data_IF_074223862913
#
_entry.id   IF_074223862913
#
_cell.length_a   1.000
_cell.length_b   1.000
_cell.length_c   1.000
_cell.angle_alpha   90.00
_cell.angle_beta   90.00
_cell.angle_gamma   90.00
#
_symmetry.space_group_name_H-M   'P 1'
#
loop_
_entity.id
_entity.type
_entity.pdbx_description
1 polymer ?
#
# COMPACT_ATOMS: atom_id res chain seq x y z
N UNK A 1 9.48 -9.22 35.35
CA UNK A 1 10.20 -9.83 34.78
C UNK A 1 9.39 -11.22 34.61
N UNK A 2 9.31 -12.19 33.26
CA UNK A 2 8.42 -13.30 33.65
C UNK A 2 9.82 -14.41 33.62
N UNK A 3 9.78 -15.51 34.30
CA UNK A 3 10.32 -17.01 33.87
C UNK A 3 9.99 -17.16 32.90
N UNK A 4 10.99 -17.67 31.52
CA UNK A 4 10.48 -18.73 30.76
C UNK A 4 11.12 -20.15 30.62
N UNK A 5 10.48 -21.12 30.51
CA UNK A 5 11.13 -22.13 30.17
C UNK A 5 11.58 -22.98 28.65
N UNK A 6 12.52 -23.44 28.62
CA UNK A 6 13.02 -24.32 27.48
C UNK A 6 13.10 -25.42 27.48
N UNK A 7 12.07 -26.28 26.52
CA UNK A 7 12.93 -27.96 26.93
C UNK A 7 14.11 -28.40 26.16
N UNK A 8 15.20 -29.33 27.02
CA UNK A 8 16.02 -29.57 26.49
C UNK A 8 16.67 -31.07 26.46
N UNK A 9 17.30 -31.85 25.46
CA UNK A 9 17.23 -33.08 25.68
C UNK A 9 17.75 -33.79 27.06
N UNK A 10 18.12 -32.80 28.15
CA UNK A 10 18.82 -33.43 29.29
C UNK A 10 17.38 -32.74 30.55
N UNK A 11 16.51 -32.03 30.02
CA UNK A 11 15.14 -31.96 30.97
C UNK A 11 15.13 -30.62 30.69
N UNK A 12 14.35 -29.92 31.44
CA UNK A 12 13.92 -28.33 31.33
C UNK A 12 14.71 -27.11 31.68
N UNK A 13 15.00 -26.62 31.17
CA UNK A 13 15.80 -25.02 31.89
C UNK A 13 15.07 -24.21 31.82
N UNK A 14 14.90 -22.96 32.79
CA UNK A 14 14.15 -21.75 33.28
C UNK A 14 15.13 -20.86 33.15
N UNK A 15 14.76 -19.86 32.37
CA UNK A 15 15.33 -18.47 31.90
C UNK A 15 14.72 -17.23 32.49
N UNK A 16 15.58 -16.77 33.22
CA UNK A 16 15.23 -15.17 33.30
C UNK A 16 16.08 -13.76 33.14
N UNK A 17 16.05 -12.71 32.47
CA UNK A 17 16.51 -11.99 31.93
C UNK A 17 16.15 -11.52 30.42
N UNK A 18 15.49 -12.70 30.16
CA UNK A 18 16.08 -11.85 28.23
C UNK A 18 13.98 -11.65 27.57
N UNK A 19 14.55 -10.74 26.58
CA UNK A 19 12.99 -10.44 26.16
C UNK A 19 12.48 -11.77 25.52
N UNK A 20 13.49 -12.46 24.88
CA UNK A 20 12.51 -13.74 24.15
C UNK A 20 13.73 -14.77 24.36
N UNK A 21 13.25 -16.52 24.71
CA UNK A 21 14.36 -17.35 24.28
C UNK A 21 13.97 -18.09 23.10
N UNK A 22 14.30 -18.60 21.93
CA UNK A 22 14.02 -19.60 21.11
C UNK A 22 14.30 -20.73 21.40
N UNK A 23 15.15 -21.11 21.72
CA UNK A 23 15.80 -22.55 21.90
C UNK A 23 16.55 -22.41 23.32
N UNK A 24 16.68 -23.85 23.74
CA UNK A 24 17.82 -24.42 24.71
C UNK A 24 18.41 -25.71 24.23
N UNK A 25 20.21 -25.84 24.62
CA UNK A 25 20.41 -27.37 23.98
C UNK A 25 21.15 -27.32 25.24
N UNK A 26 21.55 -28.54 25.91
CA UNK A 26 22.41 -28.70 27.25
C UNK A 26 23.92 -29.54 26.14
N UNK A 27 25.10 -28.94 25.73
CA UNK A 27 26.22 -29.65 25.73
C UNK A 27 27.29 -29.93 26.70
N UNK A 28 27.33 -31.05 26.86
CA UNK A 28 28.22 -31.52 28.17
C UNK A 28 27.79 -31.09 29.55
N UNK A 29 28.72 -30.00 29.64
CA UNK A 29 28.29 -29.21 30.89
C UNK A 29 28.31 -27.58 30.87
N UNK A 30 27.57 -27.19 29.18
CA UNK A 30 27.24 -25.85 28.77
C UNK A 30 25.41 -25.89 28.82
N UNK A 31 24.63 -24.78 29.10
CA UNK A 31 23.43 -24.43 28.36
C UNK A 31 23.94 -23.25 27.21
N UNK A 32 23.78 -23.77 25.97
CA UNK A 32 23.56 -22.91 24.97
C UNK A 32 22.06 -22.36 25.00
N UNK A 33 21.92 -21.49 24.62
CA UNK A 33 20.85 -20.58 24.29
C UNK A 33 20.68 -19.87 22.83
N UNK A 34 19.37 -19.91 22.58
CA UNK A 34 19.16 -18.63 21.26
C UNK A 34 17.95 -18.04 22.04
N UNK A 35 18.63 -16.57 21.95
CA UNK A 35 17.87 -15.56 23.26
C UNK A 35 17.61 -14.52 22.98
N UNK A 36 16.90 -13.48 22.92
CA UNK A 36 17.00 -11.74 23.00
C UNK A 36 17.33 -10.79 23.47
N UNK A 37 17.65 -10.16 23.93
CA UNK A 37 17.80 -9.02 24.59
C UNK A 37 17.09 -7.88 24.65
N UNK A 38 16.16 -7.25 24.72
CA UNK A 38 15.76 -5.47 24.52
C UNK A 38 16.54 -4.15 25.45
N UNK A 39 17.60 -5.16 25.85
CA UNK A 39 18.59 -3.94 26.97
C UNK A 39 20.10 -4.64 28.05
N UNK A 40 20.56 -3.97 28.22
CA UNK A 40 21.41 -4.79 29.22
C UNK A 40 21.09 -5.34 30.32
N UNK A 41 21.34 -6.35 31.14
CA UNK A 41 20.45 -6.73 32.26
C UNK A 41 21.19 -7.81 32.84
N UNK A 42 20.71 -8.40 33.90
CA UNK A 42 21.20 -9.82 34.21
C UNK A 42 20.17 -10.85 33.37
N UNK A 43 21.12 -12.26 33.37
CA UNK A 43 20.65 -13.04 33.15
C UNK A 43 20.61 -14.01 34.33
N UNK A 44 19.76 -14.75 34.28
CA UNK A 44 19.67 -15.89 35.55
C UNK A 44 19.03 -17.54 34.78
N UNK A 45 19.70 -18.19 34.84
CA UNK A 45 19.44 -19.65 34.48
C UNK A 45 19.47 -21.20 35.53
N UNK A 46 18.59 -21.43 35.27
CA UNK A 46 18.59 -22.85 35.85
C UNK A 46 18.37 -23.98 34.93
N UNK A 47 19.54 -24.93 35.31
CA UNK A 47 19.66 -25.92 34.32
C UNK A 47 20.46 -27.00 34.66
N UNK A 48 21.15 -28.05 34.11
CA UNK A 48 21.48 -29.43 34.90
C UNK A 48 23.13 -28.94 34.24
N UNK A 49 23.98 -27.69 34.19
CA UNK A 49 25.05 -27.24 33.62
C UNK A 49 25.44 -26.09 34.64
N UNK A 50 27.14 -26.07 34.09
CA UNK A 50 27.84 -25.21 34.87
C UNK A 50 28.24 -24.25 34.31
N UNK A 51 28.34 -23.80 33.06
CA UNK A 51 28.56 -22.95 31.90
C UNK A 51 27.12 -22.87 30.89
N UNK A 52 27.41 -21.16 30.96
CA UNK A 52 26.52 -20.77 30.05
C UNK A 52 27.16 -19.83 28.48
N UNK A 53 26.51 -20.18 27.51
CA UNK A 53 26.38 -19.85 26.29
C UNK A 53 25.38 -19.26 25.48
N UNK A 54 25.44 -18.20 25.28
CA UNK A 54 23.90 -17.03 24.76
C UNK A 54 24.25 -16.41 22.89
N UNK A 55 23.92 -17.30 21.79
CA UNK A 55 23.81 -16.54 20.63
C UNK A 55 25.78 -17.18 20.34
N UNK A 56 25.74 -18.22 20.86
CA UNK A 56 27.07 -18.59 20.22
C UNK A 56 28.06 -18.37 21.13
N UNK A 57 27.87 -17.36 22.18
CA UNK A 57 28.93 -16.26 22.82
C UNK A 57 28.78 -16.88 24.63
N UNK A 58 30.43 -17.32 25.06
CA UNK A 58 30.00 -17.58 26.53
C UNK A 58 29.86 -16.54 27.39
N UNK A 59 29.36 -16.37 28.35
CA UNK A 59 28.32 -15.90 29.11
C UNK A 59 29.60 -16.26 30.06
N UNK A 60 29.83 -14.63 30.83
CA UNK A 60 30.39 -14.97 32.49
C UNK A 60 29.81 -15.09 33.43
N UNK A 61 29.66 -16.31 33.92
CA UNK A 61 28.19 -16.98 35.35
C UNK A 61 29.00 -16.90 36.81
N UNK A 62 27.92 -16.83 37.44
CA UNK A 62 28.53 -17.30 38.84
C UNK A 62 27.61 -18.26 39.71
N UNK A 63 27.11 -19.21 40.11
CA UNK A 63 26.81 -20.18 40.58
C UNK A 63 25.70 -19.29 41.92
N UNK A 64 24.41 -19.01 41.98
CA UNK A 64 23.71 -18.73 42.97
C UNK A 64 23.71 -19.68 44.50
N UNK A 65 23.24 -19.47 45.53
CA UNK A 65 22.90 -20.08 46.42
C UNK A 65 21.78 -21.32 46.11
N UNK A 66 20.90 -21.10 45.35
CA UNK A 66 20.07 -21.68 44.98
C UNK A 66 20.69 -22.53 43.73
N UNK A 67 21.84 -22.51 43.13
CA UNK A 67 22.23 -23.34 42.08
C UNK A 67 22.29 -23.30 40.35
N UNK A 68 21.33 -21.68 40.52
CA UNK A 68 21.63 -21.21 39.05
C UNK A 68 22.79 -20.68 38.77
N UNK A 69 22.40 -20.18 37.36
CA UNK A 69 23.97 -19.32 36.63
C UNK A 69 23.30 -18.12 37.02
N UNK A 70 24.04 -17.08 37.36
CA UNK A 70 23.51 -16.10 37.48
C UNK A 70 24.67 -14.98 36.48
N UNK A 71 24.30 -14.61 35.02
CA UNK A 71 25.39 -13.28 34.30
C UNK A 71 24.91 -12.12 34.35
N UNK A 72 25.10 -11.31 33.09
CA UNK A 72 24.69 -10.06 32.58
C UNK A 72 24.84 -10.81 30.95
N UNK A 73 24.37 -10.06 30.36
CA UNK A 73 23.76 -9.78 28.80
C UNK A 73 24.12 -7.95 28.66
N UNK A 74 24.39 -7.55 27.20
CA UNK A 74 24.71 -6.68 26.73
C UNK A 74 23.04 -6.35 26.17
N UNK A 75 22.82 -5.07 25.75
CA UNK A 75 21.47 -4.99 24.95
C UNK A 75 21.64 -4.67 23.56
N UNK A 76 20.66 -4.36 22.75
CA UNK A 76 20.93 -3.57 21.62
C UNK A 76 22.17 -2.56 21.29
N UNK A 77 23.00 -2.50 20.12
CA UNK A 77 23.74 -1.14 20.28
C UNK A 77 22.04 0.41 19.47
N UNK A 78 22.71 1.35 19.55
CA UNK A 78 21.87 2.47 19.62
C UNK A 78 21.75 2.16 17.82
N UNK A 79 20.81 2.47 17.39
CA UNK A 79 20.26 2.98 15.74
C UNK A 79 20.31 4.12 15.33
N UNK A 80 20.85 4.58 14.31
CA UNK A 80 20.90 5.59 13.79
C UNK A 80 19.97 5.37 12.11
N UNK A 81 19.06 6.13 12.19
CA UNK A 81 18.39 6.34 11.02
C UNK A 81 18.81 7.23 9.87
N UNK A 82 18.46 7.34 8.71
CA UNK A 82 18.91 8.56 7.51
C UNK A 82 17.35 9.36 7.64
N UNK A 83 17.80 10.76 7.46
CA UNK A 83 16.36 11.42 6.92
C UNK A 83 16.15 11.09 5.53
N UNK A 84 14.73 10.99 5.07
CA UNK A 84 14.05 10.96 3.95
C UNK A 84 14.31 12.18 3.22
N UNK A 85 15.36 12.47 2.34
CA UNK A 85 15.79 13.39 1.61
C UNK A 85 15.79 13.66 0.05
N UNK A 86 16.37 14.47 -0.69
CA UNK A 86 15.98 14.25 -2.06
C UNK A 86 15.02 13.61 -2.78
N UNK A 87 13.53 13.86 -2.48
CA UNK A 87 12.52 13.87 -2.82
C UNK A 87 12.58 14.20 -4.50
N UNK A 88 12.11 13.29 -5.48
CA UNK A 88 11.95 14.38 -6.35
C UNK A 88 10.30 13.65 -6.76
N UNK A 89 9.49 14.53 -8.06
CA UNK A 89 8.00 14.47 -7.77
C UNK A 89 7.86 14.48 -9.33
N UNK A 90 6.86 13.87 -9.58
CA UNK A 90 6.25 13.78 -10.98
C UNK A 90 4.88 13.73 -10.74
N UNK A 91 3.93 14.41 -11.53
CA UNK A 91 2.31 14.45 -11.30
C UNK A 91 2.21 12.88 -12.12
N UNK A 92 1.16 12.60 -12.35
CA UNK A 92 0.07 12.13 -13.54
C UNK A 92 -0.99 12.95 -13.32
N UNK A 93 -1.74 12.47 -14.12
CA UNK A 93 -2.45 11.56 -15.08
C UNK A 93 -2.68 11.82 -16.48
N UNK A 94 -1.51 11.44 -17.45
CA UNK A 94 -1.67 11.70 -18.39
C UNK A 94 -3.21 11.54 -19.44
N UNK A 95 -3.72 10.25 -18.50
CA UNK A 95 -4.65 9.65 -18.67
C UNK A 95 -6.12 10.89 -18.48
N UNK A 96 -5.98 11.71 -17.81
CA UNK A 96 -6.87 12.99 -18.07
C UNK A 96 -6.98 13.65 -19.19
N UNK A 97 -6.18 13.59 -19.69
CA UNK A 97 -6.16 14.63 -21.18
C UNK A 97 -6.09 14.44 -22.66
N UNK A 98 -6.85 15.38 -22.98
CA UNK A 98 -7.89 15.02 -24.26
C UNK A 98 -6.73 14.30 -25.68
N UNK A 99 -5.33 14.69 -25.36
CA UNK A 99 -4.89 14.03 -26.44
C UNK A 99 -4.11 12.75 -25.93
N UNK A 100 -4.39 12.14 -24.88
CA UNK A 100 -3.36 10.76 -24.47
C UNK A 100 -4.14 9.51 -25.50
N UNK A 101 -3.64 8.77 -25.78
CA UNK A 101 -3.64 7.79 -26.68
C UNK A 101 -3.91 6.40 -26.02
N UNK A 102 -5.03 6.14 -26.18
CA UNK A 102 -5.59 5.37 -25.46
C UNK A 102 -5.72 3.82 -26.10
N UNK A 103 -5.69 3.74 -27.68
CA UNK A 103 -5.78 2.96 -28.71
C UNK A 103 -5.33 1.48 -28.07
N UNK A 104 -4.21 1.37 -26.86
CA UNK A 104 -4.05 -0.01 -26.37
C UNK A 104 -5.08 -0.30 -25.58
N UNK A 105 -5.88 0.25 -24.58
CA UNK A 105 -6.53 0.05 -24.23
C UNK A 105 -7.74 -0.87 -24.30
N UNK A 106 -8.42 -1.46 -23.44
CA UNK A 106 -9.50 -2.36 -23.51
C UNK A 106 -10.69 -1.57 -23.48
N UNK A 107 -11.28 -2.36 -24.92
CA UNK A 107 -12.65 -1.55 -24.88
C UNK A 107 -13.62 -1.67 -23.96
N UNK A 108 -14.62 -1.36 -23.42
CA UNK A 108 -15.57 -1.77 -22.17
C UNK A 108 -16.90 -1.65 -22.95
N UNK A 109 -17.13 -2.53 -23.84
CA UNK A 109 -18.27 -2.96 -24.60
C UNK A 109 -19.14 -4.37 -24.45
N UNK A 110 -18.85 -4.72 -23.04
CA UNK A 110 -19.47 -6.23 -22.93
C UNK A 110 -21.07 -5.54 -22.63
N UNK A 111 -22.12 -6.29 -22.95
CA UNK A 111 -23.60 -5.80 -22.68
C UNK A 111 -24.26 -6.87 -21.31
N UNK A 112 -23.11 -7.74 -21.24
CA UNK A 112 -23.47 -8.75 -20.34
C UNK A 112 -22.46 -9.40 -19.03
N UNK A 113 -23.08 -9.33 -18.01
CA UNK A 113 -22.08 -9.68 -16.84
C UNK A 113 -22.36 -11.08 -16.02
N UNK A 114 -21.20 -11.95 -15.82
CA UNK A 114 -21.82 -13.17 -15.01
C UNK A 114 -21.79 -12.87 -13.32
N UNK A 115 -21.56 -11.39 -12.67
CA UNK A 115 -21.57 -11.16 -11.55
C UNK A 115 -23.44 -10.67 -11.52
N UNK A 116 -23.66 -10.89 -10.12
CA UNK A 116 -25.43 -11.43 -9.57
C UNK A 116 -25.62 -10.18 -9.35
N UNK A 117 -24.98 -8.59 -9.91
CA UNK A 117 -25.40 -7.70 -9.95
C UNK A 117 -25.96 -7.21 -11.20
N UNK A 118 -26.90 -6.49 -11.44
CA UNK A 118 -27.34 -6.09 -12.77
C UNK A 118 -26.76 -4.69 -13.06
N UNK A 119 -26.28 -4.71 -14.61
CA UNK A 119 -25.73 -3.42 -14.88
C UNK A 119 -26.84 -2.22 -15.34
N UNK A 120 -26.42 -1.08 -14.95
CA UNK A 120 -26.79 0.04 -14.69
C UNK A 120 -27.31 0.26 -16.20
N UNK A 121 -29.12 0.77 -16.41
CA UNK A 121 -29.63 0.85 -17.48
C UNK A 121 -29.18 2.86 -17.83
N UNK A 122 -28.33 3.32 -18.98
CA UNK A 122 -28.48 4.50 -19.64
C UNK A 122 -29.81 4.91 -19.79
N UNK A 123 -29.74 6.40 -20.28
CA UNK A 123 -30.83 7.14 -20.97
C UNK A 123 -31.52 6.29 -22.18
N UNK A 124 -30.27 5.60 -22.76
CA UNK A 124 -30.79 5.12 -24.02
C UNK A 124 -31.29 3.05 -23.78
N UNK A 125 -31.42 2.89 -22.24
CA UNK A 125 -31.45 1.65 -22.53
C UNK A 125 -30.65 0.40 -22.24
N UNK A 126 -29.31 0.55 -22.90
CA UNK A 126 -28.55 -0.04 -23.05
C UNK A 126 -26.88 0.58 -22.68
N UNK A 127 -26.41 0.41 -21.23
CA UNK A 127 -24.99 0.67 -21.16
C UNK A 127 -23.99 -0.26 -20.96
N UNK A 128 -22.70 -0.39 -21.95
CA UNK A 128 -22.06 -1.54 -21.25
C UNK A 128 -21.75 -1.65 -19.44
N UNK A 129 -21.21 -2.97 -19.02
CA UNK A 129 -20.90 -2.98 -17.94
C UNK A 129 -19.51 -2.70 -18.40
N UNK A 130 -19.04 -1.95 -16.74
CA UNK A 130 -18.17 -1.20 -16.44
C UNK A 130 -17.37 -2.44 -14.98
N UNK A 131 -17.91 -3.02 -14.96
CA UNK A 131 -16.98 -3.56 -13.83
C UNK A 131 -15.79 -3.85 -13.98
N UNK A 132 -15.05 -4.02 -13.54
CA UNK A 132 -13.24 -3.88 -13.56
C UNK A 132 -12.79 -5.66 -14.07
N UNK A 133 -13.45 -6.31 -12.71
CA UNK A 133 -13.34 -7.65 -12.50
C UNK A 133 -13.71 -8.17 -14.08
N UNK A 134 -14.85 -7.77 -15.04
CA UNK A 134 -15.16 -8.54 -16.20
C UNK A 134 -14.11 -8.35 -17.38
N UNK A 135 -13.27 -7.14 -17.01
CA UNK A 135 -12.08 -7.08 -17.95
C UNK A 135 -10.39 -7.39 -17.55
N UNK A 136 -10.47 -8.42 -16.28
CA UNK A 136 -9.13 -9.22 -15.86
C UNK A 136 -8.42 -7.42 -15.39
N UNK A 137 -8.83 -7.08 -14.66
CA UNK A 137 -8.74 -5.95 -13.58
C UNK A 137 -9.25 -6.15 -12.26
N UNK A 138 -9.07 -6.89 -12.01
CA UNK A 138 -9.25 -7.60 -10.20
C UNK A 138 -8.84 -6.57 -8.88
N UNK A 139 -7.46 -5.56 -9.32
CA UNK A 139 -6.41 -4.85 -7.79
C UNK A 139 -6.25 -3.69 -8.16
N UNK A 140 -6.55 -2.99 -7.08
CA UNK A 140 -5.94 -1.43 -7.09
C UNK A 140 -6.79 -0.77 -8.21
N UNK A 141 -6.06 0.63 -8.64
CA UNK A 141 -6.66 1.68 -9.69
C UNK A 141 -7.49 1.41 -10.66
N UNK A 142 -8.40 1.56 -11.03
CA UNK A 142 -8.56 1.49 -12.64
C UNK A 142 -8.78 2.52 -12.98
N UNK A 143 -8.69 3.14 -14.57
CA UNK A 143 -9.07 3.92 -15.08
C UNK A 143 -9.71 3.35 -16.05
N UNK A 144 -10.82 4.28 -16.42
CA UNK A 144 -11.74 4.43 -17.67
C UNK A 144 -11.77 6.34 -18.12
N UNK A 145 -11.67 5.59 -19.34
CA UNK A 145 -11.89 6.95 -20.71
C UNK A 145 -13.17 6.72 -21.10
N UNK A 146 -14.39 7.38 -21.19
CA UNK A 146 -15.40 7.82 -22.30
C UNK A 146 -15.45 8.96 -22.90
N UNK A 147 -15.34 8.12 -24.49
CA UNK A 147 -15.50 9.34 -25.43
C UNK A 147 -16.92 9.20 -25.65
N UNK A 148 -17.03 10.51 -26.24
CA UNK A 148 -18.83 10.95 -26.89
C UNK A 148 -18.69 12.56 -27.70
N UNK A 149 -19.53 12.93 -28.38
CA UNK A 149 -19.48 13.81 -29.15
C UNK A 149 -19.74 15.12 -28.02
N UNK A 150 -19.87 15.95 -28.07
CA UNK A 150 -20.62 17.18 -27.22
C UNK A 150 -21.30 17.90 -28.16
N UNK A 151 -22.33 18.21 -27.42
CA UNK A 151 -23.84 19.45 -27.76
C UNK A 151 -23.98 20.66 -27.55
N UNK A 152 -22.55 20.64 -26.68
CA UNK A 152 -22.87 22.01 -25.46
C UNK A 152 -23.73 22.39 -25.08
N UNK A 153 -24.74 21.50 -24.62
CA UNK A 153 -25.94 21.05 -23.85
C UNK A 153 -25.35 21.08 -22.19
N UNK A 154 -24.37 20.28 -22.20
CA UNK A 154 -23.97 19.57 -21.04
C UNK A 154 -23.65 20.56 -19.79
N UNK A 155 -23.95 20.41 -18.76
CA UNK A 155 -24.20 20.92 -17.63
C UNK A 155 -23.41 20.13 -15.88
N UNK A 156 -23.30 19.30 -16.28
CA UNK A 156 -22.75 18.22 -15.42
C UNK A 156 -22.72 16.74 -15.62
N UNK A 157 -21.55 16.19 -14.77
CA UNK A 157 -21.84 14.74 -15.27
C UNK A 157 -21.66 14.08 -14.05
N UNK A 158 -22.79 12.65 -14.21
CA UNK A 158 -23.12 12.45 -13.29
C UNK A 158 -22.49 10.93 -13.05
N UNK A 159 -21.91 10.38 -11.98
CA UNK A 159 -21.41 9.18 -12.04
C UNK A 159 -22.12 7.89 -10.59
N UNK A 160 -21.75 6.68 -10.81
CA UNK A 160 -21.93 5.80 -9.88
C UNK A 160 -20.63 5.05 -9.57
N UNK A 161 -19.75 4.31 -8.47
CA UNK A 161 -18.63 3.55 -9.01
C UNK A 161 -18.90 2.93 -7.10
N UNK A 162 -18.12 1.44 -7.70
CA UNK A 162 -18.02 1.11 -6.20
C UNK A 162 -16.45 0.28 -5.83
N UNK A 163 -16.06 0.79 -4.81
CA UNK A 163 -14.66 1.25 -4.50
C UNK A 163 -14.32 -0.24 -3.46
N UNK A 164 -15.34 -0.67 -3.21
CA UNK A 164 -15.16 -0.79 -1.69
C UNK A 164 -15.24 -0.05 -0.41
N UNK A 165 -15.03 -0.50 0.38
CA UNK A 165 -14.90 0.25 1.68
C UNK A 165 -14.33 1.60 1.96
N UNK A 166 -14.66 3.01 2.24
CA UNK A 166 -13.79 3.79 2.22
C UNK A 166 -13.36 4.53 0.86
N UNK A 167 -13.41 3.77 0.12
CA UNK A 167 -12.63 3.97 -1.73
C UNK A 167 -12.88 5.30 -1.91
N UNK A 168 -12.65 6.19 -2.70
CA UNK A 168 -13.14 7.12 -4.00
C UNK A 168 -12.58 6.64 -5.31
N UNK A 169 -13.25 7.84 -6.22
CA UNK A 169 -12.90 7.84 -7.27
C UNK A 169 -12.67 9.38 -7.72
N UNK A 170 -11.70 10.19 -8.62
CA UNK A 170 -11.88 11.17 -9.19
C UNK A 170 -12.05 10.98 -10.76
N UNK A 171 -12.71 12.46 -10.89
CA UNK A 171 -13.33 12.39 -12.40
C UNK A 171 -12.31 13.80 -13.52
N UNK A 172 -12.20 13.41 -14.48
CA UNK A 172 -11.65 14.70 -15.40
C UNK A 172 -12.67 15.12 -16.58
N UNK A 173 -12.61 15.65 -17.10
CA UNK A 173 -13.35 15.93 -18.34
C UNK A 173 -12.19 16.66 -19.77
N UNK A 174 -11.77 16.44 -20.37
CA UNK A 174 -10.73 16.79 -21.50
C UNK A 174 -9.67 17.48 -20.82
N UNK A 175 -9.10 16.93 -19.45
CA UNK A 175 -7.92 17.28 -18.81
C UNK A 175 -8.40 18.09 -17.27
N UNK A 176 -9.24 18.41 -17.40
CA UNK A 176 -10.01 19.84 -16.70
C UNK A 176 -10.67 18.96 -15.33
N UNK A 177 -10.04 18.34 -14.02
CA UNK A 177 -10.27 17.66 -12.95
C UNK A 177 -11.73 18.61 -12.40
N UNK A 178 -12.53 17.67 -12.35
CA UNK A 178 -14.39 18.12 -12.37
C UNK A 178 -13.98 17.76 -10.34
N UNK A 179 -13.45 17.41 -10.16
CA UNK A 179 -13.52 16.71 -8.68
C UNK A 179 -13.69 15.07 -8.03
N UNK A 180 -13.66 14.66 -6.92
CA UNK A 180 -13.98 13.72 -6.51
C UNK A 180 -14.83 13.29 -5.72
N UNK A 181 -15.42 12.11 -5.43
CA UNK A 181 -16.86 11.49 -4.59
C UNK A 181 -16.37 10.00 -3.90
N UNK A 182 -16.56 9.89 -3.08
CA UNK A 182 -16.67 8.58 -2.22
C UNK A 182 -17.70 7.09 -2.88
N UNK A 183 -16.75 6.45 -3.28
CA UNK A 183 -17.26 5.12 -3.89
C UNK A 183 -18.28 4.60 -3.16
N UNK A 184 -19.20 3.99 -3.71
CA UNK A 184 -19.87 2.56 -2.79
C UNK A 184 -19.49 1.51 -2.39
N UNK A 185 -20.47 1.31 -0.89
CA UNK A 185 -19.97 0.03 -0.39
C UNK A 185 -21.33 -0.59 -0.37
N UNK A 186 -21.52 -1.68 -0.21
CA UNK A 186 -22.92 -2.27 0.14
C UNK A 186 -22.40 -3.74 1.30
N UNK A 187 -22.45 -3.54 2.60
CA UNK A 187 -22.26 -4.41 3.51
C UNK A 187 -23.30 -5.37 3.41
N UNK A 188 -22.59 -6.42 3.97
CA UNK A 188 -23.22 -7.65 3.86
C UNK A 188 -25.14 -7.78 4.10
N UNK A 189 -25.65 -6.86 4.89
CA UNK A 189 -26.95 -6.78 5.10
C UNK A 189 -27.57 -5.62 4.33
N UNK A 190 -27.03 -5.18 3.48
CA UNK A 190 -27.55 -4.06 2.96
C UNK A 190 -28.41 -4.43 1.43
N UNK A 191 -29.71 -3.87 1.12
CA UNK A 191 -30.40 -4.06 -0.11
C UNK A 191 -28.79 -3.41 -2.02
N UNK A 192 -29.21 -4.36 -2.51
CA UNK A 192 -28.56 -3.63 -3.46
C UNK A 192 -28.88 -2.16 -3.90
N UNK A 193 -27.92 -1.43 -4.28
CA UNK A 193 -28.18 -0.06 -4.83
C UNK A 193 -28.22 0.08 -6.42
N UNK A 194 -28.74 0.47 -7.09
CA UNK A 194 -29.04 0.31 -8.43
C UNK A 194 -28.02 2.19 -8.72
N UNK A 195 -27.60 2.34 -7.91
CA UNK A 195 -26.63 4.04 -8.16
C UNK A 195 -25.49 3.78 -6.76
N UNK A 196 -24.83 3.29 -6.73
CA UNK A 196 -23.23 2.81 -5.44
C UNK A 196 -22.87 3.92 -5.55
N UNK A 197 -22.18 4.51 -4.91
CA UNK A 197 -21.61 5.55 -4.66
C UNK A 197 -21.77 6.93 -5.69
N UNK A 198 -22.83 7.33 -5.85
CA UNK A 198 -22.60 8.42 -6.71
C UNK A 198 -22.29 9.58 -6.48
N UNK A 199 -21.85 10.34 -7.91
CA UNK A 199 -21.22 11.59 -7.48
C UNK A 199 -22.06 12.31 -8.84
N UNK A 200 -21.57 13.52 -9.01
CA UNK A 200 -22.27 14.93 -9.69
C UNK A 200 -21.52 15.91 -9.59
N UNK A 201 -20.91 16.14 -10.77
CA UNK A 201 -19.65 17.29 -10.89
C UNK A 201 -20.30 18.03 -12.06
N UNK A 202 -20.17 19.63 -11.82
CA UNK A 202 -20.87 20.09 -13.04
C UNK A 202 -19.55 20.66 -13.71
N UNK A 203 -20.14 20.98 -14.70
CA UNK A 203 -19.48 21.03 -16.14
C UNK A 203 -18.88 22.82 -16.31
N UNK A 204 -17.71 23.28 -15.97
CA UNK A 204 -17.98 24.67 -16.57
C UNK A 204 -17.94 25.13 -17.77
N UNK A 205 -18.73 26.07 -17.84
CA UNK A 205 -18.96 26.66 -19.17
C UNK A 205 -18.24 26.79 -20.06
N UNK A 206 -18.24 27.05 -21.09
CA UNK A 206 -17.37 26.66 -22.61
C UNK A 206 -16.06 25.60 -22.61
N UNK A 207 -16.30 24.53 -21.09
CA UNK A 207 -15.18 23.48 -21.51
C UNK A 207 -15.39 22.14 -22.79
N UNK A 208 -16.72 22.22 -22.69
CA UNK A 208 -17.30 21.77 -24.23
C UNK A 208 -18.10 22.33 -25.63
N UNK A 209 -17.64 22.10 -26.98
CA UNK A 209 -18.19 22.50 -27.99
C UNK A 209 -18.92 21.98 -28.66
N UNK A 210 -20.08 22.42 -29.35
CA UNK A 210 -21.04 21.94 -30.11
C UNK A 210 -19.93 20.97 -31.20
N UNK A 211 -20.50 19.44 -31.28
CA UNK A 211 -19.50 18.58 -32.34
C UNK A 211 -18.12 18.31 -32.32
N UNK A 212 -17.54 19.00 -31.11
CA UNK A 212 -16.43 18.66 -30.54
C UNK A 212 -16.74 17.08 -29.92
N UNK A 213 -15.26 16.15 -30.26
CA UNK A 213 -14.85 15.26 -29.08
C UNK A 213 -14.71 15.24 -27.92
N UNK A 214 -14.74 14.17 -26.95
CA UNK A 214 -15.03 15.00 -25.27
C UNK A 214 -14.33 14.00 -24.97
N UNK A 215 -13.42 13.59 -24.20
CA UNK A 215 -13.29 12.49 -23.21
C UNK A 215 -13.47 12.73 -21.65
N UNK A 216 -14.13 12.30 -20.99
CA UNK A 216 -14.31 11.62 -19.45
C UNK A 216 -13.65 10.76 -19.01
N UNK A 217 -12.45 11.40 -18.17
CA UNK A 217 -11.76 10.56 -17.64
C UNK A 217 -11.99 10.21 -15.96
N UNK A 218 -12.02 8.90 -16.00
CA UNK A 218 -12.59 8.88 -13.99
C UNK A 218 -11.18 8.04 -13.54
N UNK A 219 -10.77 7.85 -12.42
CA UNK A 219 -10.27 6.87 -11.56
C UNK A 219 -10.71 6.71 -10.38
N UNK A 220 -10.72 5.07 -10.42
CA UNK A 220 -11.60 4.53 -9.45
C UNK A 220 -10.36 3.70 -8.90
N UNK A 221 -10.93 4.36 -7.44
CA UNK A 221 -9.50 3.02 -6.01
C UNK A 221 -10.62 2.07 -6.37
N UNK A 222 -9.89 0.59 -6.17
CA UNK A 222 -10.28 -1.00 -5.70
C UNK A 222 -9.69 -0.96 -4.38
N UNK A 223 -10.47 -0.98 -2.70
CA UNK A 223 -10.14 -1.60 -1.49
C UNK A 223 -9.95 -2.96 -1.41
N UNK A 224 -10.03 -3.58 -2.09
CA UNK A 224 -10.30 -4.64 -2.60
C UNK A 224 -11.95 -5.24 -2.53
N UNK A 225 -11.58 -6.81 -2.68
CA UNK A 225 -13.08 -7.21 -2.82
C UNK A 225 -12.88 -7.84 -1.41
N UNK A 226 -14.53 -7.65 -1.11
CA UNK A 226 -15.58 -8.86 0.13
C UNK A 226 -15.10 -9.54 0.73
N UNK A 227 -14.92 -10.33 1.46
CA UNK A 227 -14.48 -11.65 2.34
C UNK A 227 -15.51 -12.24 1.52
N UNK A 228 -15.94 -13.36 1.61
CA UNK A 228 -17.30 -14.82 1.81
C UNK A 228 -17.42 -15.34 2.21
N UNK A 229 -18.02 -14.63 4.05
CA UNK A 229 -18.18 -14.76 5.49
C UNK A 229 -19.76 -15.74 5.35
N UNK A 230 -20.59 -15.79 4.28
CA UNK A 230 -22.11 -16.08 4.42
C UNK A 230 -22.08 -16.73 3.12
N UNK A 231 -22.75 -17.91 2.82
CA UNK A 231 -23.08 -19.13 2.26
C UNK A 231 -23.82 -18.36 1.41
N UNK A 232 -24.39 -17.64 0.86
CA UNK A 232 -24.84 -17.21 0.02
C UNK A 232 -23.75 -16.61 -1.76
N UNK A 233 -22.81 -16.59 -1.61
CA UNK A 233 -21.71 -16.69 -2.65
C UNK A 233 -21.76 -15.69 -3.58
N UNK A 234 -22.67 -14.46 -3.17
CA UNK A 234 -22.58 -13.55 -4.00
C UNK A 234 -21.67 -12.08 -3.69
N UNK A 235 -21.20 -12.13 -2.48
CA UNK A 235 -20.80 -10.67 -2.05
C UNK A 235 -19.06 -10.39 -2.26
N UNK A 236 -18.45 -11.50 -1.98
CA UNK A 236 -17.20 -11.46 -2.55
C UNK A 236 -17.25 -11.18 -4.10
N UNK A 237 -18.14 -11.51 -4.85
CA UNK A 237 -18.23 -11.58 -6.63
C UNK A 237 -19.07 -9.60 -6.73
N UNK A 238 -19.06 -8.95 -5.67
CA UNK A 238 -19.53 -7.52 -6.01
C UNK A 238 -18.37 -6.86 -6.58
N UNK A 239 -18.46 -6.49 -7.81
CA UNK A 239 -17.92 -5.63 -8.53
C UNK A 239 -17.14 -4.49 -7.73
N UNK A 240 -16.20 -4.09 -8.94
CA UNK A 240 -14.99 -2.71 -8.51
C UNK A 240 -15.27 -2.13 -9.53
N UNK A 241 -15.30 -0.71 -9.70
CA UNK A 241 -14.92 0.07 -10.87
C UNK A 241 -16.08 1.05 -10.92
N UNK A 242 -15.88 1.75 -11.86
CA UNK A 242 -17.19 2.57 -12.52
C UNK A 242 -18.54 1.65 -12.63
N UNK A 243 -19.15 2.22 -11.61
CA UNK A 243 -20.72 1.33 -11.80
C UNK A 243 -21.67 1.77 -13.64
N UNK A 244 -21.42 3.11 -13.90
CA UNK A 244 -22.05 3.97 -14.56
C UNK A 244 -21.59 5.50 -14.58
N UNK A 245 -22.43 6.21 -15.71
CA UNK A 245 -22.06 7.52 -16.14
C UNK A 245 -23.12 7.90 -17.11
N UNK A 246 -23.50 9.36 -17.31
CA UNK A 246 -24.19 9.71 -17.74
C UNK A 246 -24.01 11.45 -17.74
N UNK A 247 -24.09 12.02 -18.78
CA UNK A 247 -23.36 13.92 -18.77
C UNK A 247 -25.63 14.28 -18.80
N UNK A 248 -25.32 15.29 -17.56
CA UNK A 248 -26.71 15.46 -17.55
C UNK A 248 -27.15 16.71 -18.69
N UNK A 249 -27.87 17.03 -19.63
CA UNK A 249 -28.45 18.30 -20.57
C UNK A 249 -27.88 17.25 -22.05
N UNK A 250 -27.47 16.36 -21.78
CA UNK A 250 -27.11 15.52 -23.31
C UNK A 250 -27.22 13.91 -23.13
N UNK A 251 -28.23 12.97 -24.63
CA UNK A 251 -28.43 11.93 -24.49
C UNK A 251 -26.90 11.23 -25.42
N UNK A 252 -26.70 11.55 -25.58
CA UNK A 252 -25.47 11.10 -26.65
C UNK A 252 -24.41 10.23 -25.91
N UNK A 253 -24.12 9.17 -26.37
CA UNK A 253 -23.90 8.28 -26.16
C UNK A 253 -21.95 7.86 -26.15
N UNK A 254 -22.10 7.31 -24.99
CA UNK A 254 -20.39 7.10 -24.11
C UNK A 254 -19.75 5.97 -24.18
N UNK A 255 -18.53 6.02 -25.08
CA UNK A 255 -17.88 5.07 -25.72
C UNK A 255 -16.80 4.83 -24.63
N UNK A 256 -16.53 3.36 -23.83
CA UNK A 256 -15.92 3.42 -23.02
C UNK A 256 -14.83 2.79 -23.32
N UNK A 257 -13.07 2.65 -22.56
CA UNK A 257 -12.33 2.20 -22.61
C UNK A 257 -11.79 1.93 -21.04
N UNK A 258 -11.19 0.47 -20.66
CA UNK A 258 -10.64 0.82 -19.30
C UNK A 258 -9.74 0.38 -19.16
N UNK A 259 -8.52 0.58 -18.19
CA UNK A 259 -7.50 0.29 -17.73
C UNK A 259 -7.13 -0.29 -16.54
N UNK A 260 -6.78 -1.66 -16.20
CA UNK A 260 -5.77 -1.30 -14.26
C UNK A 260 -4.89 -2.06 -14.76
N UNK A 261 -4.31 -2.83 -13.79
CA UNK A 261 -2.99 -3.40 -13.92
C UNK A 261 -2.48 -3.30 -15.07
N UNK A 262 -0.70 -3.12 -15.36
CA UNK A 262 -0.48 -3.83 -16.77
C UNK A 262 -0.21 -5.02 -16.97
N UNK A 263 -1.07 -5.70 -18.00
CA UNK A 263 -1.46 -7.27 -18.22
C UNK A 263 -2.23 -7.44 -17.86
N UNK A 264 -3.05 -7.41 -16.66
CA UNK A 264 -4.16 -7.82 -15.85
C UNK A 264 -4.02 -9.05 -15.51
N UNK A 265 -4.40 -9.98 -15.48
CA UNK A 265 -4.23 -11.39 -14.85
C UNK A 265 -3.05 -11.78 -16.01
N UNK A 266 -2.37 -11.84 -16.53
CA UNK A 266 -1.37 -11.72 -17.19
C UNK A 266 0.03 -10.84 -17.11
N UNK A 267 0.37 -11.25 -15.23
CA UNK A 267 0.59 -10.29 -14.49
C UNK A 267 2.28 -9.93 -15.42
N UNK A 268 2.45 -8.95 -15.70
CA UNK A 268 3.71 -8.12 -15.60
C UNK A 268 5.30 -8.11 -14.84
N UNK A 269 4.40 -8.48 -13.58
CA UNK A 269 5.56 -8.45 -12.61
C UNK A 269 5.20 -9.93 -11.27
N UNK A 270 5.27 -10.73 -11.83
CA UNK A 270 5.35 -12.14 -11.09
C UNK A 270 6.21 -12.37 -10.03
N UNK A 271 7.18 -11.57 -10.00
CA UNK A 271 7.81 -11.76 -8.49
C UNK A 271 7.26 -11.11 -7.38
N UNK A 272 6.53 -10.14 -7.52
CA UNK A 272 5.64 -8.88 -6.31
C UNK A 272 4.27 -9.29 -6.42
N UNK A 273 3.60 -10.36 -7.19
CA UNK A 273 2.45 -11.22 -7.61
C UNK A 273 1.16 -9.87 -7.95
N UNK A 274 0.29 -10.49 -8.04
CA UNK A 274 -0.65 -9.74 -8.45
C UNK A 274 -1.54 -8.91 -8.18
N UNK A 275 -1.40 -8.62 -6.61
CA UNK A 275 -1.48 -7.38 -5.65
C UNK A 275 -0.87 -6.47 -5.47
N UNK A 276 0.34 -6.54 -6.20
CA UNK A 276 1.43 -5.07 -5.61
C UNK A 276 1.28 -4.36 -6.56
N UNK A 277 0.19 -4.27 -7.21
CA UNK A 277 0.44 -2.62 -8.04
C UNK A 277 -1.01 -2.92 -9.37
N UNK A 278 -2.06 -1.38 -8.69
CA UNK A 278 -2.76 -1.26 -9.86
C UNK A 278 -2.74 -0.86 -11.24
N UNK A 279 -3.68 -0.02 -11.78
CA UNK A 279 -3.61 0.70 -12.71
C UNK A 279 -3.09 2.24 -12.88
N UNK A 280 -2.48 2.76 -11.66
CA UNK A 280 -1.84 4.38 -12.26
C UNK A 280 -1.04 4.05 -13.43
N UNK A 281 -0.92 4.96 -13.92
CA UNK A 281 -0.07 5.18 -14.83
C UNK A 281 1.51 4.69 -14.38
N UNK A 282 1.70 5.15 -13.09
CA UNK A 282 2.98 5.07 -12.58
C UNK A 282 3.33 3.74 -12.33
N UNK A 283 2.28 3.12 -12.08
CA UNK A 283 2.41 1.31 -11.53
C UNK A 283 2.89 0.82 -12.72
N UNK A 284 2.14 0.93 -13.83
CA UNK A 284 1.80 0.47 -14.76
C UNK A 284 2.87 0.99 -15.74
N UNK A 285 3.80 1.85 -15.58
CA UNK A 285 5.13 2.53 -16.21
C UNK A 285 6.86 2.26 -15.04
N UNK A 286 6.55 1.25 -14.22
CA UNK A 286 7.54 0.69 -12.95
C UNK A 286 8.19 2.16 -12.33
N UNK A 287 7.45 3.09 -12.03
CA UNK A 287 8.34 4.09 -11.14
C UNK A 287 8.40 4.22 -9.78
N UNK A 288 7.50 2.76 -8.87
CA UNK A 288 7.76 2.39 -7.68
C UNK A 288 8.89 0.97 -8.04
N UNK A 289 9.72 0.82 -8.93
CA UNK A 289 10.52 -0.01 -8.94
C UNK A 289 12.00 0.71 -9.05
N UNK A 290 13.11 0.17 -7.88
CA UNK A 290 13.97 0.26 -7.80
C UNK A 290 14.80 0.77 -9.65
N UNK A 291 15.79 1.29 -9.24
CA UNK A 291 16.96 1.40 -10.59
C UNK A 291 16.06 2.58 -11.87
N UNK A 292 14.87 2.61 -11.56
CA UNK A 292 14.01 3.48 -12.19
C UNK A 292 14.31 5.16 -12.25
N UNK A 293 14.43 5.35 -13.90
CA UNK A 293 15.34 6.77 -14.32
C UNK A 293 15.35 7.86 -14.00
N UNK A 294 14.65 8.57 -12.51
CA UNK A 294 14.05 9.63 -12.21
C UNK A 294 14.96 11.16 -12.48
N UNK A 295 15.90 10.62 -13.29
CA UNK A 295 16.50 11.81 -13.33
C UNK A 295 16.33 13.42 -13.97
N UNK A 296 14.92 13.31 -14.53
CA UNK A 296 14.36 14.11 -15.10
C UNK A 296 13.18 15.06 -14.33
N UNK A 297 13.05 14.06 -13.11
CA UNK A 297 11.32 14.42 -12.22
C UNK A 297 11.97 15.73 -11.55
N UNK A 298 11.34 16.58 -11.40
CA UNK A 298 11.66 17.61 -10.71
C UNK A 298 11.84 17.38 -9.05
N UNK A 299 12.16 18.36 -8.45
CA UNK A 299 12.49 18.45 -7.30
C UNK A 299 11.03 18.55 -6.12
N UNK A 300 10.68 18.04 -5.48
CA UNK A 300 9.62 17.65 -4.63
C UNK A 300 9.39 19.24 -4.16
N UNK A 301 8.62 19.89 -3.76
CA UNK A 301 8.24 21.40 -3.04
C UNK A 301 7.38 20.83 -2.10
N UNK A 302 6.67 20.02 -1.58
CA UNK A 302 5.82 19.11 -0.42
C UNK A 302 4.05 19.77 -0.80
N UNK A 303 3.97 20.64 -2.14
CA UNK A 303 2.67 20.80 -2.49
C UNK A 303 2.35 20.23 -3.28
N UNK A 304 1.24 19.19 -3.57
CA UNK A 304 0.54 18.76 -4.14
C UNK A 304 -1.26 19.27 -4.72
N UNK A 305 -1.11 18.93 -6.21
CA UNK A 305 -2.68 19.32 -6.64
C UNK A 305 -3.39 18.25 -6.55
N UNK A 306 -5.27 18.05 -6.82
CA UNK A 306 -5.64 16.89 -6.69
C UNK A 306 -5.27 16.33 -8.60
N UNK A 307 -5.63 15.04 -8.31
CA UNK A 307 -5.16 14.08 -8.86
C UNK A 307 -4.02 13.35 -8.45
N UNK A 308 -2.90 12.61 -8.99
CA UNK A 308 -2.20 11.70 -8.72
C UNK A 308 -0.76 12.33 -8.97
N UNK A 309 0.04 12.44 -8.26
CA UNK A 309 1.46 12.58 -7.71
C UNK A 309 2.11 11.44 -7.24
N UNK A 310 3.45 11.19 -8.43
CA UNK A 310 4.54 10.51 -7.04
C UNK A 310 5.28 11.29 -6.72
N UNK A 311 6.21 10.77 -5.89
CA UNK A 311 7.24 10.97 -5.34
C UNK A 311 8.21 9.93 -4.81
N UNK A 312 9.31 9.91 -5.12
CA UNK A 312 10.73 9.01 -5.24
C UNK A 312 12.21 9.79 -4.62
N UNK A 313 12.41 8.75 -3.55
CA UNK A 313 13.88 9.09 -3.36
C UNK A 313 14.33 7.93 -2.98
N UNK A 314 16.07 7.84 -2.63
CA UNK A 314 16.66 6.87 -2.23
C UNK A 314 17.59 7.09 -1.09
N UNK A 315 17.80 6.32 -0.23
CA UNK A 315 18.47 6.22 0.90
C UNK A 315 19.31 4.89 1.62
N UNK A 316 20.27 4.81 2.20
CA UNK A 316 21.41 4.05 2.67
C UNK A 316 20.73 3.64 3.71
N UNK A 317 21.09 2.24 4.54
CA UNK A 317 20.44 2.05 5.85
C UNK A 317 22.65 1.21 6.20
N UNK A 318 22.93 1.06 7.09
CA UNK A 318 24.17 0.05 7.87
C UNK A 318 23.37 0.13 9.21
N UNK A 319 22.65 -0.61 9.67
CA UNK A 319 22.45 -0.65 11.17
C UNK A 319 23.28 -1.42 11.75
N UNK A 320 23.71 -1.62 13.36
CA UNK A 320 24.03 -2.50 13.78
C UNK A 320 23.86 -3.99 13.16
N UNK A 321 24.82 -4.97 13.14
CA UNK A 321 24.36 -6.31 12.73
C UNK A 321 24.50 -6.85 14.42
N UNK A 322 23.81 -8.12 14.09
CA UNK A 322 23.49 -9.31 15.07
C UNK A 322 22.81 -8.65 16.10
N UNK A 323 21.36 -7.75 15.56
CA UNK A 323 20.15 -7.30 16.31
C UNK A 323 19.24 -7.60 15.34
N UNK A 324 17.94 -7.35 15.55
CA UNK A 324 16.89 -7.28 14.93
C UNK A 324 15.76 -5.90 15.42
N UNK A 325 16.18 -5.21 14.39
CA UNK A 325 15.83 -3.36 14.35
C UNK A 325 14.82 -3.92 13.89
N UNK A 326 13.36 -3.25 13.77
CA UNK A 326 12.44 -2.99 13.01
C UNK A 326 12.23 -1.49 12.81
N UNK A 327 11.93 -1.50 12.07
CA UNK A 327 12.36 0.12 11.64
C UNK A 327 10.70 0.22 10.83
N UNK A 328 9.87 1.45 10.62
CA UNK A 328 8.47 2.06 10.28
C UNK A 328 8.51 3.11 9.48
N UNK A 329 8.15 3.38 8.62
CA UNK A 329 7.57 4.67 7.82
C UNK A 329 6.54 5.71 8.50
N UNK A 330 6.83 6.80 9.10
CA UNK A 330 6.02 7.27 9.99
C UNK A 330 5.84 8.60 9.30
N UNK A 331 3.61 8.73 8.82
CA UNK A 331 3.65 10.07 8.13
C UNK A 331 3.26 10.56 9.51
N UNK A 332 3.74 12.34 9.50
CA UNK A 332 3.46 13.38 9.98
C UNK A 332 4.68 13.44 11.16
N UNK A 333 4.63 14.00 12.55
CA UNK A 333 5.91 15.08 12.99
C UNK A 333 6.25 13.61 13.56
N UNK A 334 7.69 13.69 13.90
CA UNK A 334 8.20 12.55 14.39
C UNK A 334 8.14 11.99 15.90
N UNK A 335 7.23 12.90 16.68
CA UNK A 335 7.08 11.93 18.05
C UNK A 335 5.87 11.33 18.02
N UNK A 336 4.88 11.75 16.71
CA UNK A 336 4.08 10.96 16.28
C UNK A 336 2.63 11.76 17.11
N UNK A 337 2.85 13.27 16.74
CA UNK A 337 1.86 14.02 17.27
C UNK A 337 1.48 15.02 16.31
N UNK A 338 0.38 15.87 16.42
CA UNK A 338 -0.18 16.43 15.21
C UNK A 338 -1.35 15.75 14.65
N UNK A 339 -2.53 17.07 13.45
CA UNK A 339 -3.21 16.53 12.90
C UNK A 339 -2.70 16.24 11.36
N UNK A 340 -3.24 14.99 10.85
CA UNK A 340 -2.72 14.59 9.75
C UNK A 340 -3.89 15.56 8.47
N UNK A 341 -2.59 16.22 7.52
CA UNK A 341 -3.68 16.48 6.66
C UNK A 341 -4.54 15.92 6.04
N UNK A 342 -5.75 16.48 5.47
CA UNK A 342 -6.87 15.47 5.09
C UNK A 342 -6.92 16.14 3.82
N UNK A 343 -8.02 15.10 2.72
CA UNK A 343 -7.84 15.29 1.56
C UNK A 343 -7.06 14.14 0.65
N UNK A 344 -5.89 13.53 1.20
CA UNK A 344 -5.53 12.71 0.13
C UNK A 344 -4.62 11.63 1.06
N UNK A 345 -4.19 10.20 -0.14
CA UNK A 345 -4.05 8.91 0.31
C UNK A 345 -2.50 8.50 -0.50
N UNK A 346 -1.84 7.55 0.07
CA UNK A 346 -0.76 7.54 -0.25
C UNK A 346 -0.65 6.37 -0.66
N UNK A 347 -0.38 5.66 -1.56
CA UNK A 347 0.23 4.17 -1.77
C UNK A 347 1.67 4.35 -1.71
N UNK A 348 2.35 3.40 -0.35
CA UNK A 348 3.87 3.20 -0.22
C UNK A 348 4.73 1.85 -0.79
N UNK A 349 5.65 2.28 -1.63
CA UNK A 349 6.21 1.44 -2.14
C UNK A 349 7.76 1.79 -1.88
N UNK A 350 8.35 0.22 -1.32
CA UNK A 350 9.31 -0.33 -0.77
C UNK A 350 10.19 -0.92 -1.36
N UNK A 351 11.78 -0.63 -2.04
CA UNK A 351 12.00 -1.57 -3.01
C UNK A 351 11.29 -1.90 -4.17
N UNK A 352 9.90 -1.42 -4.83
CA UNK A 352 8.92 -1.92 -5.62
C UNK A 352 7.80 -2.75 -5.04
N UNK A 353 8.04 -3.30 -3.79
CA UNK A 353 6.59 -3.28 -3.30
C UNK A 353 5.64 -2.63 -2.54
N UNK A 354 5.14 -2.66 -2.88
CA UNK A 354 3.66 -2.23 -1.96
C UNK A 354 3.45 -2.10 -0.69
N UNK A 355 3.71 -1.75 0.15
CA UNK A 355 3.78 -2.32 1.86
C UNK A 355 2.60 -1.39 2.69
N UNK A 356 1.89 -0.83 2.21
CA UNK A 356 0.42 -0.27 2.69
C UNK A 356 -0.22 1.09 2.16
N UNK A 357 -0.97 1.58 2.75
CA UNK A 357 -2.20 2.89 1.91
C UNK A 357 -1.99 3.74 3.42
N UNK A 358 -1.92 4.55 2.88
CA UNK A 358 -1.97 6.08 4.00
C UNK A 358 -2.89 7.13 3.58
N UNK A 359 -4.15 7.13 4.69
CA UNK A 359 -4.69 7.93 4.36
C UNK A 359 -5.17 8.74 5.67
N UNK A 360 -4.90 10.23 5.38
CA UNK A 360 -5.14 10.96 7.31
C UNK A 360 -6.92 11.08 7.14
N UNK A 361 -7.83 10.86 6.27
CA UNK A 361 -8.76 10.62 6.21
C UNK A 361 -9.55 9.70 6.79
N UNK A 362 -9.12 8.80 7.04
CA UNK A 362 -9.52 7.13 7.58
C UNK A 362 -8.79 7.01 8.95
N UNK A 363 -7.15 7.05 8.94
CA UNK A 363 -6.51 6.68 9.88
C UNK A 363 -6.69 5.25 10.41
N UNK A 364 -6.65 4.62 11.69
CA UNK A 364 -5.53 5.78 12.28
C UNK A 364 -4.05 4.94 11.76
N UNK A 365 -3.64 4.23 11.27
CA UNK A 365 -2.48 3.84 10.65
C UNK A 365 -1.85 5.01 10.61
N UNK A 366 -0.68 5.50 11.49
CA UNK A 366 0.86 6.51 11.04
C UNK A 366 1.63 5.94 10.49
N UNK A 367 1.86 4.50 11.31
CA UNK A 367 3.30 4.12 11.35
C UNK A 367 2.89 2.74 10.30
N UNK A 368 3.89 2.62 9.28
CA UNK A 368 4.14 1.65 8.20
C UNK A 368 5.30 0.47 8.50
N UNK A 369 5.13 -0.46 9.20
CA UNK A 369 6.32 -1.37 9.25
C UNK A 369 7.00 -1.83 7.76
N UNK A 370 8.42 -1.16 8.03
CA UNK A 370 9.60 -1.87 6.79
C UNK A 370 10.38 -3.10 6.81
N UNK A 371 9.55 -4.06 6.51
CA UNK A 371 9.82 -5.48 6.89
C UNK A 371 11.72 -5.45 6.71
N UNK A 372 12.30 -6.36 7.37
CA UNK A 372 13.60 -6.59 6.95
C UNK A 372 13.72 -7.80 5.76
N UNK A 373 14.65 -7.84 5.41
CA UNK A 373 14.73 -8.15 3.90
C UNK A 373 14.18 -7.94 2.16
N UNK A 374 12.57 -7.10 2.64
CA UNK A 374 12.21 -6.01 2.00
C UNK A 374 13.07 -4.35 1.94
N UNK A 375 13.14 -4.10 3.27
CA UNK A 375 13.82 -3.16 3.74
C UNK A 375 15.71 -3.39 4.09
N UNK A 376 16.32 -3.42 3.06
CA UNK A 376 17.89 -3.43 2.61
C UNK A 376 18.54 -3.36 4.18
N UNK A 377 18.40 -3.36 5.11
CA UNK A 377 19.16 -2.69 6.31
C UNK A 377 20.74 -2.13 6.25
N UNK A 378 21.42 -2.98 5.01
CA UNK A 378 22.58 -2.76 4.71
C UNK A 378 22.94 -2.30 3.21
N UNK A 379 22.75 -1.36 2.67
CA UNK A 379 22.56 -1.21 1.38
C UNK A 379 21.39 0.01 0.87
N UNK A 380 21.45 0.46 -0.22
CA UNK A 380 20.34 1.49 -1.12
C UNK A 380 19.12 0.91 -1.33
N UNK A 381 17.95 1.62 -0.66
CA UNK A 381 16.36 1.51 -0.54
C UNK A 381 16.10 2.80 -1.80
N UNK A 382 15.04 1.90 -2.11
CA UNK A 382 14.08 3.22 -2.71
C UNK A 382 12.94 3.26 -2.30
N UNK A 383 12.12 4.23 -1.94
CA UNK A 383 11.15 4.47 -1.79
C UNK A 383 10.31 5.31 -2.69
N UNK A 384 9.01 5.11 -3.03
CA UNK A 384 8.36 5.89 -3.96
C UNK A 384 6.55 5.93 -3.14
N UNK A 385 6.16 7.26 -3.15
CA UNK A 385 4.75 7.24 -2.69
C UNK A 385 4.26 7.36 -3.94
N UNK A 386 2.64 6.80 -4.15
CA UNK A 386 2.06 8.03 -4.88
C UNK A 386 0.99 8.48 -4.64
N UNK A 387 0.28 9.66 -4.11
CA UNK A 387 -0.06 9.99 -3.89
C UNK A 387 -1.66 10.52 -4.49
N UNK A 388 -2.50 10.25 -3.95
CA UNK A 388 -4.03 10.50 -4.37
C UNK A 388 -4.35 11.74 -4.18
N UNK A 389 -4.70 12.76 -4.54
CA UNK A 389 -5.37 13.97 -3.78
C UNK A 389 -6.71 14.35 -4.24
N UNK A 390 -7.42 14.49 -3.48
CA UNK A 390 -8.47 15.33 -4.07
C UNK A 390 -9.12 16.74 -3.94
N UNK A 391 -7.96 17.40 -3.36
CA UNK A 391 -7.84 18.56 -3.06
C UNK A 391 -5.98 19.09 -3.11
N UNK A 392 -6.50 20.33 -3.35
CA UNK A 392 -4.81 20.72 -3.41
C UNK A 392 -4.47 21.03 -1.29
N UNK A 393 -3.33 19.88 -1.43
CA UNK A 393 -2.41 19.33 -0.27
C UNK A 393 -1.19 19.99 0.16
N UNK A 394 -0.79 19.78 1.57
CA UNK A 394 0.71 20.13 1.67
C UNK A 394 1.08 18.81 2.49
N UNK A 395 1.87 17.84 1.92
CA UNK A 395 2.55 16.66 2.24
C UNK A 395 3.08 16.74 4.13
N UNK A 396 2.96 15.88 4.95
CA UNK A 396 3.40 16.27 6.19
C UNK A 396 4.59 15.36 5.95
N UNK A 397 6.13 15.52 7.04
CA UNK A 397 7.08 15.00 6.81
C UNK A 397 6.48 13.13 6.96
N UNK A 398 7.75 12.55 6.35
CA UNK A 398 7.61 11.48 6.16
C UNK A 398 9.05 10.89 6.62
N UNK A 399 9.28 9.93 7.90
CA UNK A 399 10.89 9.53 8.40
C UNK A 399 10.81 8.03 8.85
N UNK A 400 11.27 8.29 9.01
CA UNK A 400 11.92 6.55 9.54
C UNK A 400 12.45 6.56 11.15
N UNK A 401 11.68 5.92 11.32
CA UNK A 401 11.46 5.72 13.23
C UNK A 401 12.15 4.09 13.59
N UNK A 402 13.07 3.77 14.47
CA UNK A 402 13.03 2.20 15.14
C UNK A 402 11.43 2.23 15.95
N UNK A 403 10.96 0.85 15.99
CA UNK A 403 9.81 0.48 16.77
C UNK A 403 10.22 -0.69 17.68
N UNK A 404 11.02 -1.24 17.62
CA UNK A 404 11.74 -1.93 18.66
C UNK A 404 13.05 -2.74 18.12
N UNK A 405 14.27 -2.87 19.07
CA UNK A 405 15.34 -3.64 18.64
C UNK A 405 15.73 -4.48 19.71
N UNK A 406 16.54 -5.50 19.15
CA UNK A 406 16.62 -6.41 20.05
C UNK A 406 17.98 -7.26 19.75
N UNK A 407 18.67 -7.26 20.62
CA UNK A 407 20.44 -8.36 20.47
C UNK A 407 19.83 -9.34 19.94
N UNK A 408 20.33 -10.09 19.23
CA UNK A 408 19.83 -11.72 18.80
C UNK A 408 19.33 -11.81 17.34
N UNK A 409 18.16 -12.45 17.63
CA UNK A 409 17.20 -12.66 16.21
C UNK A 409 17.62 -13.83 15.28
N UNK A 410 16.85 -13.90 14.05
CA UNK A 410 17.63 -14.81 12.72
C UNK A 410 18.27 -13.75 11.61
N UNK A 411 19.19 -14.30 11.12
CA UNK A 411 19.50 -13.85 9.72
C UNK A 411 18.60 -14.06 8.60
N UNK A 412 18.18 -12.82 8.39
CA UNK A 412 17.64 -12.31 7.47
C UNK A 412 18.47 -12.03 5.78
N UNK A 413 17.82 -12.77 4.99
CA UNK A 413 18.28 -12.19 3.71
C UNK A 413 17.20 -11.86 2.95
N UNK A 414 18.10 -10.23 1.80
CA UNK A 414 16.89 -9.50 1.60
C UNK A 414 15.95 -10.25 0.09
N UNK A 415 15.14 -9.65 0.04
CA UNK A 415 13.78 -10.60 -0.94
C UNK A 415 14.49 -10.18 -2.12
N UNK A 416 14.85 -11.21 -2.98
CA UNK A 416 15.84 -10.60 -4.73
C UNK A 416 13.99 -10.46 -5.20
N UNK A 417 14.38 -9.27 -5.85
CA UNK A 417 13.01 -8.51 -6.76
C UNK A 417 13.53 -7.87 -8.10
N UNK A 418 13.51 -8.07 -9.39
CA UNK A 418 13.80 -6.97 -10.09
C UNK A 418 13.76 -5.92 -10.29
N UNK A 419 14.71 -4.94 -10.29
CA UNK A 419 14.73 -3.46 -10.88
C UNK A 419 14.34 -3.26 -12.14
N UNK A 420 13.96 -1.95 -12.07
CA UNK A 420 13.75 -1.42 -13.52
C UNK A 420 14.58 -2.04 -14.70
N UNK A 421 13.93 -2.37 -16.13
CA UNK A 421 14.65 -2.88 -16.81
C UNK A 421 14.64 -1.99 -18.10
#
# INVERSE_FOLDING_TARGET
MGLRRADTGDGPVLVRGTSLVRSAAVRGNTVDLRADTDKAGEIEVFGPARKLAVNGEPVRVRTTAGGSLLGSLPGPAPVKLPALTGWRTRAEAPEARPGFDDSGWTAADRTTTTIPYEPPTDQSGAAPVLFAEEYGFDYGNVWYRGHFTATGTETAVSTSAITGKRGIYLAWLNGHYLGSAAGGTEADTDAHTPRPGPGEFAIPSGLLKPGEKAVLSVLVENMGNNDDWTADDNRFKQSRGLFGASITGSAAPITWKIQGARGGENLADPARGPLNTGGLYGERSGWHLPGYPDGSWQRAAGAVAPGVTWLRTTFRLDLPKDQDTSVALRFGAPDGTGDLPLGYRVLVFLNGLNVGQFSGDIGPQRDFYLQEGLLRHHGANTLALAVISTTDATLPPTTLIPTATHLGGLPISTVPAPDFR
#
